data_IF_127162033513
#
_entry.id   IF_127162033513
#
_cell.length_a   1.000
_cell.length_b   1.000
_cell.length_c   1.000
_cell.angle_alpha   90.00
_cell.angle_beta   90.00
_cell.angle_gamma   90.00
#
_symmetry.space_group_name_H-M   'P 1'
#
loop_
_entity.id
_entity.type
_entity.pdbx_description
1 polymer ?
#
# COMPACT_ATOMS: atom_id res chain seq x y z
N UNK A 1 -5.00 -13.76 -6.94
CA UNK A 1 -6.10 -12.54 -6.19
C UNK A 1 -7.13 -13.43 -6.23
N UNK A 2 -7.75 -14.23 -5.04
CA UNK A 2 -8.75 -14.97 -5.20
C UNK A 2 -10.02 -13.89 -4.95
N UNK A 3 -11.17 -13.76 -5.15
CA UNK A 3 -12.40 -12.88 -5.26
C UNK A 3 -13.54 -12.77 -4.01
N UNK A 4 -13.60 -14.27 -3.36
CA UNK A 4 -14.03 -15.27 -2.86
C UNK A 4 -13.03 -15.87 -1.69
N UNK A 5 -13.54 -16.55 -0.70
CA UNK A 5 -12.35 -17.38 -0.39
C UNK A 5 -12.44 -18.95 -0.69
N UNK A 6 -11.31 -19.57 -1.40
CA UNK A 6 -10.94 -20.57 -1.95
C UNK A 6 -10.21 -21.35 -1.10
N UNK A 7 -10.93 -22.46 -1.05
CA UNK A 7 -10.61 -23.77 -0.50
C UNK A 7 -9.19 -24.06 -1.17
N UNK A 8 -8.32 -24.71 -1.23
CA UNK A 8 -7.32 -25.69 -1.68
C UNK A 8 -7.38 -26.80 -1.44
N UNK A 9 -7.28 -28.14 -1.21
CA UNK A 9 -6.85 -29.35 -0.46
C UNK A 9 -7.89 -28.85 1.23
N UNK A 10 -7.39 -28.70 2.36
CA UNK A 10 -7.82 -28.11 4.20
C UNK A 10 -7.46 -26.94 3.83
N UNK A 11 -6.55 -26.12 3.62
CA UNK A 11 -6.52 -24.86 3.19
C UNK A 11 -7.16 -24.20 2.47
N UNK A 12 -7.78 -22.99 3.29
CA UNK A 12 -8.81 -21.62 3.18
C UNK A 12 -7.71 -20.58 2.95
N UNK A 13 -7.87 -19.81 1.62
CA UNK A 13 -7.20 -18.61 1.81
C UNK A 13 -8.15 -17.37 1.22
N UNK A 14 -8.10 -16.55 2.27
CA UNK A 14 -9.06 -15.58 2.24
C UNK A 14 -9.04 -14.60 1.05
N UNK A 15 -10.71 -14.26 0.94
CA UNK A 15 -10.56 -12.98 -0.53
C UNK A 15 -9.78 -12.02 0.04
N UNK A 16 -9.29 -11.89 -1.72
CA UNK A 16 -8.39 -10.59 -1.46
C UNK A 16 -6.87 -10.99 -1.29
N UNK A 17 -6.68 -12.24 -0.71
CA UNK A 17 -5.03 -12.15 -0.67
C UNK A 17 -4.05 -12.72 -2.02
N UNK A 18 -2.54 -12.37 -1.88
CA UNK A 18 -2.04 -12.87 -2.85
C UNK A 18 -1.36 -13.81 -2.99
N UNK A 19 -1.42 -14.50 -3.85
CA UNK A 19 -0.65 -15.99 -4.08
C UNK A 19 -0.12 -16.01 -4.87
N UNK A 20 1.25 -16.74 -4.84
CA UNK A 20 2.33 -16.82 -5.86
C UNK A 20 2.50 -18.63 -6.07
N UNK A 21 3.11 -18.75 -7.38
CA UNK A 21 2.95 -20.11 -7.81
C UNK A 21 3.79 -20.41 -8.71
N UNK A 22 4.60 -21.44 -8.52
CA UNK A 22 5.66 -21.54 -10.34
C UNK A 22 4.80 -22.21 -11.06
N UNK A 23 4.51 -21.60 -12.44
CA UNK A 23 3.49 -21.65 -13.31
C UNK A 23 3.11 -23.25 -13.78
N UNK A 24 4.24 -24.14 -14.23
CA UNK A 24 4.06 -25.48 -14.45
C UNK A 24 3.90 -26.29 -13.53
N UNK A 25 3.82 -26.13 -11.72
CA UNK A 25 3.42 -26.27 -11.20
C UNK A 25 1.64 -26.33 -11.01
N UNK A 26 1.63 -24.59 -11.16
CA UNK A 26 0.28 -24.81 -11.18
C UNK A 26 -0.36 -24.97 -12.00
N UNK A 27 -0.21 -25.13 -12.78
CA UNK A 27 -1.30 -25.91 -14.64
C UNK A 27 -0.98 -27.63 -14.05
N UNK A 28 -0.08 -27.89 -13.92
CA UNK A 28 0.33 -29.29 -13.14
C UNK A 28 -0.81 -30.14 -12.09
N UNK A 29 -1.48 -29.49 -11.37
CA UNK A 29 -2.50 -29.01 -10.36
C UNK A 29 -1.38 -29.51 -8.94
N UNK A 30 -0.55 -29.00 -9.37
CA UNK A 30 0.54 -29.61 -7.94
C UNK A 30 1.30 -28.76 -7.47
N UNK A 31 0.76 -27.34 -7.47
CA UNK A 31 1.92 -26.61 -6.87
C UNK A 31 1.11 -26.32 -5.60
N UNK A 32 2.18 -25.79 -4.49
CA UNK A 32 2.67 -24.87 -3.43
C UNK A 32 2.24 -23.76 -3.78
N UNK A 33 0.93 -23.30 -2.68
CA UNK A 33 0.85 -21.99 -3.10
C UNK A 33 1.60 -21.26 -2.20
N UNK A 34 2.53 -20.02 -2.11
CA UNK A 34 3.03 -19.05 -1.44
C UNK A 34 1.78 -18.18 -0.99
N UNK A 35 1.81 -17.91 0.24
CA UNK A 35 1.08 -16.33 0.65
C UNK A 35 2.54 -15.22 0.67
N UNK A 36 1.47 -14.35 -0.37
CA UNK A 36 2.08 -13.23 -0.62
C UNK A 36 2.41 -12.03 0.61
N UNK A 37 0.69 -11.86 0.30
CA UNK A 37 0.07 -10.76 1.15
C UNK A 37 -1.54 -11.68 1.48
N UNK A 38 -1.64 -11.52 3.16
CA UNK A 38 -3.08 -11.84 3.17
C UNK A 38 -3.79 -10.72 3.90
N UNK A 39 -4.84 -9.96 3.98
CA UNK A 39 -5.81 -9.07 4.18
C UNK A 39 -6.05 -9.56 5.73
N UNK A 40 -6.39 -8.42 6.13
CA UNK A 40 -7.31 -8.73 7.91
C UNK A 40 -7.71 -7.15 7.91
N UNK A 41 -8.53 -7.00 8.89
CA UNK A 41 -9.45 -5.73 9.08
C UNK A 41 -8.81 -4.75 9.14
N UNK A 42 -7.64 -4.13 9.09
CA UNK A 42 -7.27 -2.74 8.67
C UNK A 42 -6.45 -3.34 7.49
N UNK A 43 -5.82 -4.00 6.90
CA UNK A 43 -5.22 -4.16 6.08
C UNK A 43 -5.68 -5.05 4.68
N UNK A 44 -5.61 -4.11 3.41
CA UNK A 44 -5.87 -4.25 1.96
C UNK A 44 -5.15 -4.60 1.18
N UNK A 45 -5.13 -5.30 0.05
CA UNK A 45 -4.45 -4.89 -1.21
C UNK A 45 -5.00 -3.79 -2.45
N UNK A 46 -4.57 -2.99 -2.48
CA UNK A 46 -5.05 -2.52 -3.81
C UNK A 46 -3.82 -2.31 -4.98
N UNK A 47 -2.83 -2.28 -4.79
CA UNK A 47 -2.07 -2.68 -6.13
C UNK A 47 -1.17 -3.79 -5.67
N UNK A 48 -0.67 -4.45 -7.33
CA UNK A 48 0.76 -5.37 -7.26
C UNK A 48 1.24 -5.30 -8.68
N UNK A 49 2.51 -4.11 -8.54
CA UNK A 49 2.88 -4.98 -9.86
C UNK A 49 5.21 -5.55 -10.02
N UNK A 50 5.12 -6.62 -11.14
CA UNK A 50 6.63 -7.02 -11.22
C UNK A 50 7.36 -5.87 -11.68
N UNK A 51 8.47 -5.40 -10.90
CA UNK A 51 9.84 -5.36 -11.53
C UNK A 51 10.28 -6.38 -11.83
N UNK A 52 11.60 -6.17 -13.00
CA UNK A 52 12.77 -7.42 -13.05
C UNK A 52 12.97 -8.40 -12.10
N UNK A 53 13.22 -7.60 -11.18
CA UNK A 53 14.25 -8.91 -9.96
C UNK A 53 13.26 -8.95 -8.54
N UNK A 54 11.94 -7.52 -8.50
CA UNK A 54 10.89 -7.74 -7.61
C UNK A 54 9.49 -7.40 -7.73
N UNK A 55 8.68 -7.61 -6.85
CA UNK A 55 7.40 -7.45 -6.58
C UNK A 55 6.91 -6.21 -5.54
N UNK A 56 5.99 -4.89 -6.21
CA UNK A 56 6.12 -4.38 -5.33
C UNK A 56 4.40 -4.25 -5.08
N UNK A 57 3.99 -4.22 -3.89
CA UNK A 57 2.91 -4.09 -3.40
C UNK A 57 2.46 -2.71 -3.19
N UNK A 58 1.21 -2.51 -3.40
CA UNK A 58 0.65 -1.15 -2.09
C UNK A 58 -0.74 -1.27 -1.63
N UNK A 59 -0.35 -1.50 -0.45
CA UNK A 59 -1.87 -1.98 0.45
C UNK A 59 -1.98 -0.74 1.37
N UNK A 60 -3.21 -0.99 1.21
CA UNK A 60 -4.21 0.37 2.57
C UNK A 60 -3.82 -0.16 3.87
N UNK A 61 -3.46 0.34 4.70
CA UNK A 61 -3.42 0.08 6.15
C UNK A 61 -4.06 1.22 6.64
N UNK A 62 -5.35 0.98 7.56
CA UNK A 62 -6.09 2.11 7.97
C UNK A 62 -6.52 3.36 7.29
N UNK A 63 -6.74 3.18 6.11
CA UNK A 63 -7.14 4.40 5.22
C UNK A 63 -5.72 4.84 4.80
N UNK A 64 -4.44 4.48 5.13
CA UNK A 64 -3.28 5.49 4.19
C UNK A 64 -2.48 4.03 3.46
N UNK A 65 -2.05 4.47 2.41
CA UNK A 65 -1.08 3.74 1.48
C UNK A 65 -0.08 3.47 2.21
N UNK A 66 0.53 2.19 1.99
CA UNK A 66 1.93 1.72 2.22
C UNK A 66 2.35 0.98 0.91
N UNK A 67 3.52 1.30 0.72
CA UNK A 67 4.24 0.80 -0.48
C UNK A 67 5.30 -0.04 -0.07
N UNK A 68 5.32 -1.55 -0.52
CA UNK A 68 6.58 -2.44 -0.03
C UNK A 68 6.80 -3.36 -1.08
N UNK A 69 8.48 -3.62 -0.99
CA UNK A 69 8.96 -4.32 -1.75
C UNK A 69 8.96 -5.37 -1.32
N UNK A 70 8.99 -6.87 -2.31
CA UNK A 70 9.05 -8.05 -1.58
C UNK A 70 10.02 -9.07 -2.62
N UNK A 71 10.70 -9.59 -2.20
CA UNK A 71 11.76 -10.75 -2.49
C UNK A 71 10.75 -12.02 -3.42
N UNK A 72 10.89 -12.10 -4.61
CA UNK A 72 10.42 -13.11 -4.95
C UNK A 72 11.51 -14.48 -4.59
N UNK A 73 10.55 -15.36 -4.01
CA UNK A 73 10.99 -16.65 -3.38
C UNK A 73 11.16 -17.03 -1.58
N UNK A 74 11.65 -15.55 -1.21
CA UNK A 74 11.53 -15.99 0.31
C UNK A 74 10.22 -14.94 0.80
N UNK A 75 9.85 -14.31 -0.57
CA UNK A 75 8.26 -13.45 0.32
C UNK A 75 8.47 -12.67 1.06
N UNK A 76 10.19 -12.42 1.73
CA UNK A 76 10.13 -11.18 2.38
C UNK A 76 9.57 -10.23 1.88
N UNK A 77 9.09 -9.05 2.99
CA UNK A 77 8.72 -7.80 2.26
C UNK A 77 9.26 -6.72 3.27
N UNK A 78 9.53 -5.38 2.80
CA UNK A 78 10.27 -4.63 3.03
C UNK A 78 9.75 -3.12 2.64
N UNK A 79 9.31 -2.19 3.62
CA UNK A 79 8.79 -0.64 3.31
C UNK A 79 9.50 0.01 2.39
N UNK A 80 9.33 0.71 1.25
CA UNK A 80 9.94 1.67 0.46
C UNK A 80 10.33 2.86 0.86
N UNK A 81 11.75 3.27 1.68
CA UNK A 81 12.02 4.56 2.17
C UNK A 81 11.55 5.82 1.19
N UNK A 82 11.24 7.04 1.60
CA UNK A 82 11.44 8.27 0.79
C UNK A 82 9.78 8.61 0.31
N UNK A 83 8.56 7.43 0.90
CA UNK A 83 7.07 8.14 0.62
C UNK A 83 6.84 9.12 2.00
N UNK A 84 6.22 9.89 2.16
CA UNK A 84 5.71 10.38 3.04
C UNK A 84 4.66 9.61 4.19
N UNK A 85 4.18 9.72 4.93
CA UNK A 85 3.41 9.04 5.98
C UNK A 85 1.90 9.70 5.79
N UNK A 86 0.48 8.86 5.89
CA UNK A 86 -0.99 9.46 5.73
C UNK A 86 -0.95 9.74 4.55
N UNK A 87 -0.30 9.24 3.66
CA UNK A 87 -0.84 9.72 1.93
C UNK A 87 -1.53 8.48 1.31
N UNK A 88 -2.31 9.14 0.39
CA UNK A 88 -2.83 8.22 -0.84
C UNK A 88 -1.27 7.97 -2.14
N UNK A 89 -1.51 6.78 -2.21
CA UNK A 89 0.07 6.56 -2.97
C UNK A 89 -0.11 5.40 -3.64
N UNK A 90 -0.03 5.74 -5.27
CA UNK A 90 -0.48 4.82 -5.95
C UNK A 90 0.66 4.31 -7.07
N UNK A 91 0.94 3.57 -7.22
CA UNK A 91 1.44 2.69 -8.42
C UNK A 91 0.72 3.04 -9.64
N UNK A 92 2.22 4.24 -10.58
CA UNK A 92 1.98 4.74 -11.60
C UNK A 92 2.69 3.94 -12.92
N UNK A 93 3.96 3.06 -12.63
CA UNK A 93 4.18 2.52 -13.61
C UNK A 93 5.52 1.87 -13.07
N UNK A 94 5.65 1.19 -13.70
CA UNK A 94 7.00 0.08 -13.58
C UNK A 94 7.99 -0.87 -14.72
N UNK A 95 9.17 -0.38 -14.25
CA UNK A 95 9.92 -1.29 -15.70
C UNK A 95 10.13 -2.70 -15.37
N UNK A 96 9.11 -3.62 -16.23
CA UNK A 96 9.32 -4.97 -15.97
C UNK A 96 10.77 -5.49 -16.64
N UNK A 97 11.82 -5.17 -16.94
CA UNK A 97 13.01 -5.08 -17.58
C UNK A 97 14.30 -4.53 -16.84
N UNK A 98 14.10 -3.60 -15.93
CA UNK A 98 14.68 -2.96 -14.78
C UNK A 98 13.60 -2.73 -13.35
N UNK A 99 14.09 -2.10 -12.47
CA UNK A 99 13.59 -2.31 -11.13
C UNK A 99 13.24 -0.64 -10.86
N UNK A 100 13.15 0.28 -11.94
CA UNK A 100 12.45 1.05 -11.85
C UNK A 100 11.52 1.22 -11.56
N UNK A 101 10.50 2.07 -10.89
CA UNK A 101 9.31 2.50 -10.10
C UNK A 101 8.70 4.12 -10.16
N UNK A 102 7.62 4.41 -10.81
CA UNK A 102 7.19 5.50 -10.54
C UNK A 102 5.76 5.73 -9.64
N UNK A 103 5.69 6.50 -9.01
CA UNK A 103 4.47 6.80 -7.83
C UNK A 103 3.76 7.98 -7.97
N UNK A 104 2.95 8.17 -7.58
CA UNK A 104 2.16 9.21 -7.38
C UNK A 104 1.76 9.50 -6.26
N UNK A 105 1.97 10.31 -4.83
CA UNK A 105 1.71 10.74 -3.63
C UNK A 105 0.96 11.83 -3.04
N UNK A 106 -0.02 11.75 -2.43
CA UNK A 106 -1.06 12.95 -2.16
C UNK A 106 -1.04 13.11 -0.70
N UNK A 107 -1.23 13.97 -0.09
CA UNK A 107 -1.96 14.30 1.17
C UNK A 107 -2.65 15.42 1.28
N UNK A 108 -3.16 15.34 2.55
CA UNK A 108 -4.13 16.43 2.92
C UNK A 108 -3.10 17.96 2.85
N UNK A 109 -1.70 17.78 3.34
CA UNK A 109 -0.93 19.31 3.34
C UNK A 109 0.10 19.81 2.43
N UNK A 110 -0.25 18.72 0.89
CA UNK A 110 0.41 18.68 -0.11
C UNK A 110 0.11 17.79 -1.39
N UNK A 111 0.17 18.88 -2.62
CA UNK A 111 -0.38 18.45 -3.89
C UNK A 111 0.02 17.12 -3.91
N UNK A 112 -0.29 16.21 -5.24
CA UNK A 112 0.06 15.34 -5.49
C UNK A 112 1.36 15.49 -6.14
N UNK A 113 2.39 14.38 -6.06
CA UNK A 113 4.02 14.34 -6.32
C UNK A 113 4.20 13.43 -6.82
N UNK A 114 4.93 13.18 -7.87
CA UNK A 114 5.61 12.10 -8.68
C UNK A 114 6.59 11.74 -8.17
N UNK A 115 7.04 10.85 -7.45
CA UNK A 115 7.89 10.14 -6.73
C UNK A 115 8.69 9.45 -8.01
N UNK A 116 9.89 9.32 -8.02
CA UNK A 116 10.64 7.89 -8.95
C UNK A 116 11.84 7.02 -7.68
N UNK A 117 11.89 5.80 -8.15
CA UNK A 117 13.17 5.25 -7.17
C UNK A 117 13.21 3.68 -8.06
N UNK A 118 13.86 3.17 -7.11
CA UNK A 118 14.07 1.73 -7.61
C UNK A 118 13.33 0.28 -6.50
N UNK A 119 12.95 -0.26 -6.76
CA UNK A 119 12.62 -1.33 -6.42
C UNK A 119 13.34 -1.96 -5.13
N UNK A 120 13.61 -2.00 -3.97
CA UNK A 120 15.01 -2.33 -2.73
C UNK A 120 15.11 -1.22 -2.52
N UNK A 121 15.07 0.43 -3.19
CA UNK A 121 16.07 1.93 -2.79
C UNK A 121 14.96 2.36 -2.28
N UNK A 122 15.27 3.93 -2.05
CA UNK A 122 14.55 4.67 -1.88
C UNK A 122 14.15 5.69 -3.54
N UNK A 123 12.55 6.14 -2.98
CA UNK A 123 12.24 7.33 -3.85
C UNK A 123 12.89 8.33 -3.84
N UNK A 124 12.62 9.21 -4.58
CA UNK A 124 12.47 10.82 -4.36
C UNK A 124 11.46 11.43 -5.22
N UNK A 125 11.02 12.87 -5.09
CA UNK A 125 10.25 13.30 -5.89
C UNK A 125 11.14 14.14 -6.90
N UNK A 126 10.26 13.98 -7.90
CA UNK A 126 10.77 14.41 -9.11
C UNK A 126 10.22 15.44 -10.06
N UNK A 127 8.65 15.75 -9.35
CA UNK A 127 7.81 16.71 -9.64
C UNK A 127 6.54 16.86 -8.91
N UNK A 128 6.13 17.85 -8.67
CA UNK A 128 5.54 18.26 -7.85
C UNK A 128 4.20 18.76 -8.54
N UNK A 129 2.84 18.94 -7.99
CA UNK A 129 1.66 19.86 -8.69
C UNK A 129 2.06 20.75 -7.68
N UNK A 130 1.30 22.04 -8.83
CA UNK A 130 1.35 23.30 -7.81
C UNK A 130 0.82 22.88 -6.94
N UNK A 131 1.17 24.47 -5.43
CA UNK A 131 -0.07 24.23 -4.59
C UNK A 131 -1.10 25.39 -4.29
N UNK A 132 -1.79 24.57 -3.70
CA UNK A 132 -2.88 25.90 -4.22
C UNK A 132 -3.38 26.36 -2.85
N UNK A 133 -2.80 26.13 -1.68
CA UNK A 133 -2.58 27.14 -0.62
C UNK A 133 -1.52 26.56 0.27
N UNK A 134 -1.06 27.58 1.33
CA UNK A 134 0.09 27.43 2.28
C UNK A 134 -0.18 26.32 3.24
N UNK A 135 0.19 25.47 3.47
CA UNK A 135 -0.10 24.36 4.47
C UNK A 135 1.23 24.25 5.48
N UNK A 136 1.68 25.01 5.61
CA UNK A 136 2.73 25.39 6.29
C UNK A 136 2.19 25.20 7.96
N UNK A 137 0.70 25.54 8.24
CA UNK A 137 0.25 25.54 9.18
C UNK A 137 -0.23 24.66 9.87
N UNK A 138 -0.75 23.88 8.78
CA UNK A 138 -1.75 22.37 8.69
C UNK A 138 -1.02 21.38 9.14
N UNK A 139 -1.53 20.41 10.33
CA UNK A 139 -1.24 19.34 10.77
C UNK A 139 -2.48 18.40 10.60
N UNK A 140 -2.02 17.41 10.22
CA UNK A 140 -3.22 16.25 9.87
C UNK A 140 -2.74 15.10 10.87
N UNK A 141 -3.60 14.56 11.79
CA UNK A 141 -3.63 13.33 12.58
C UNK A 141 -4.60 12.86 12.24
N UNK A 142 -4.42 10.99 12.42
CA UNK A 142 -5.25 10.17 12.41
C UNK A 142 -5.63 9.77 13.58
N UNK A 143 -6.83 9.41 13.87
CA UNK A 143 -7.87 8.98 14.92
C UNK A 143 -8.61 7.80 14.90
N UNK A 144 -8.95 7.17 16.16
CA UNK A 144 -9.97 6.25 15.76
C UNK A 144 -11.14 6.39 16.78
N UNK A 145 -11.93 5.81 15.87
CA UNK A 145 -13.37 5.96 16.73
C UNK A 145 -13.91 4.87 16.74
N UNK A 146 -14.54 4.31 18.04
CA UNK A 146 -15.46 3.15 18.05
C UNK A 146 -17.04 3.05 17.55
N UNK A 147 -17.40 1.96 16.62
CA UNK A 147 -18.73 2.10 15.83
C UNK A 147 -19.73 1.32 17.37
N UNK A 148 -20.56 1.71 16.82
CA UNK A 148 -21.77 0.92 18.01
C UNK A 148 -21.65 -0.45 17.74
N UNK A 149 -20.86 -1.38 16.81
CA UNK A 149 -20.35 -2.91 16.31
C UNK A 149 -19.85 -3.02 17.04
N UNK A 150 -18.99 -2.00 17.57
CA UNK A 150 -17.41 -2.33 18.24
C UNK A 150 -16.25 -2.40 17.27
N UNK A 151 -16.14 -1.76 16.27
CA UNK A 151 -15.62 -1.46 14.78
C UNK A 151 -14.94 -0.42 15.26
N UNK A 152 -13.58 -0.42 14.97
CA UNK A 152 -12.53 0.67 15.04
C UNK A 152 -12.59 1.27 13.75
N UNK A 153 -13.28 2.80 13.40
CA UNK A 153 -13.30 3.15 12.21
C UNK A 153 -11.84 4.52 12.51
N UNK A 154 -11.26 3.98 11.55
CA UNK A 154 -10.44 5.32 11.35
C UNK A 154 -10.68 6.82 10.70
N UNK A 155 -9.85 8.00 10.80
CA UNK A 155 -10.55 9.34 10.25
C UNK A 155 -9.28 9.98 10.41
N UNK A 156 -9.36 11.21 9.38
CA UNK A 156 -8.01 12.06 9.50
C UNK A 156 -8.74 12.89 10.35
N UNK A 157 -8.21 14.19 11.19
CA UNK A 157 -8.49 15.34 11.38
C UNK A 157 -7.33 16.29 10.90
N UNK A 158 -7.71 17.24 10.40
CA UNK A 158 -6.83 18.25 9.13
C UNK A 158 -7.26 19.61 9.86
N UNK A 159 -6.34 20.30 10.53
CA UNK A 159 -6.49 21.84 10.83
C UNK A 159 -5.24 22.40 11.38
N UNK A 160 -5.09 23.74 11.46
CA UNK A 160 -4.30 24.19 11.86
C UNK A 160 -3.24 23.72 13.36
N UNK A 161 -2.08 23.94 13.63
CA UNK A 161 -1.35 23.73 14.17
C UNK A 161 -2.29 24.15 15.78
N UNK A 162 -2.23 23.23 16.89
CA UNK A 162 -2.50 23.83 18.30
C UNK A 162 -4.19 24.09 18.32
N UNK A 163 -4.58 23.72 17.13
CA UNK A 163 -6.49 23.60 16.64
C UNK A 163 -7.17 22.54 17.69
N UNK A 164 -7.63 23.03 18.83
CA UNK A 164 -8.34 21.53 19.22
C UNK A 164 -9.07 20.69 18.60
N UNK A 165 -9.22 19.57 18.85
CA UNK A 165 -9.49 18.31 17.87
C UNK A 165 -11.08 18.34 18.13
N UNK A 166 -11.78 17.83 17.83
CA UNK A 166 -13.29 18.05 17.11
C UNK A 166 -13.97 18.24 18.86
N UNK A 167 -14.76 19.37 18.88
CA UNK A 167 -15.66 19.90 20.06
C UNK A 167 -16.53 18.85 20.18
N UNK A 168 -16.44 18.33 21.29
CA UNK A 168 -17.60 17.03 21.73
C UNK A 168 -18.91 17.91 21.65
#
# INVERSE_FOLDING_TARGET
RPRTDWAVGTTIYPAGSLLAATYHEFLAGTAELSVVFEPDEHTSLEDYAWTRDHLVLVTLVDVASRVEVVTPGSWERAPIAGIPPKTNTVLVDVDEYGDEMFLDSSGFDFPSRLLWGLAGGEVTEIKSAPAFFDASDIEVTQNFVTSADGTMIPYFVVGHHGSAGPSK
#
